data_IF_820414606101
#
_entry.id   IF_820414606101
#
_cell.length_a   1.000
_cell.length_b   1.000
_cell.length_c   1.000
_cell.angle_alpha   90.00
_cell.angle_beta   90.00
_cell.angle_gamma   90.00
#
_symmetry.space_group_name_H-M   'P 1'
#
loop_
_entity.id
_entity.type
_entity.pdbx_description
1 polymer ?
#
# COMPACT_ATOMS: atom_id res chain seq x y z
N UNK A 1 2.39 11.18 5.68
CA UNK A 1 1.91 9.94 5.06
C UNK A 1 2.34 10.05 3.21
N UNK A 2 2.40 11.02 2.55
CA UNK A 2 2.67 10.99 0.72
C UNK A 2 4.35 11.29 1.23
N UNK A 3 4.72 12.59 2.34
CA UNK A 3 6.32 13.12 2.18
C UNK A 3 6.86 11.39 2.93
N UNK A 4 6.32 11.01 3.75
CA UNK A 4 7.35 9.23 4.11
C UNK A 4 7.28 8.84 3.04
N UNK A 5 6.09 8.40 2.02
CA UNK A 5 5.65 6.96 0.99
C UNK A 5 7.05 7.51 0.43
N UNK A 6 7.74 8.71 -0.09
CA UNK A 6 8.47 9.57 -0.54
C UNK A 6 9.80 9.12 -0.24
N UNK A 7 10.19 9.43 1.05
CA UNK A 7 10.93 8.90 1.78
C UNK A 7 11.66 7.07 1.69
N UNK A 8 10.54 6.63 2.12
CA UNK A 8 10.28 4.99 1.89
C UNK A 8 10.78 4.81 0.16
N UNK A 9 10.21 5.10 -0.75
CA UNK A 9 10.38 4.80 -1.76
C UNK A 9 12.07 5.04 -2.18
N UNK A 10 12.70 6.32 -1.67
CA UNK A 10 13.97 6.66 -1.95
C UNK A 10 14.86 5.84 -1.18
N UNK A 11 14.51 5.72 -0.14
CA UNK A 11 15.62 4.61 0.69
C UNK A 11 15.47 3.11 0.00
N UNK A 12 14.10 2.55 -0.27
CA UNK A 12 14.33 1.12 -1.14
C UNK A 12 14.67 1.20 -2.29
N UNK A 13 14.62 1.79 -3.08
CA UNK A 13 15.55 2.31 -4.49
C UNK A 13 17.01 2.18 -4.07
N UNK A 14 17.36 2.70 -3.22
CA UNK A 14 18.93 2.65 -3.25
C UNK A 14 19.30 1.21 -2.35
N UNK A 15 18.74 0.49 -1.49
CA UNK A 15 18.93 -0.47 -0.88
C UNK A 15 19.04 -1.47 -1.80
N UNK A 16 17.84 -1.43 -2.44
CA UNK A 16 17.53 -2.93 -3.30
C UNK A 16 18.21 -3.35 -4.86
N UNK A 17 18.35 -1.60 -5.20
CA UNK A 17 18.95 -1.18 -6.34
C UNK A 17 17.92 -1.04 -7.99
N UNK A 18 16.50 -1.38 -7.27
CA UNK A 18 15.38 -1.21 -8.08
C UNK A 18 15.03 -0.09 -8.46
N UNK A 19 15.50 0.55 -9.32
CA UNK A 19 15.06 1.62 -9.96
C UNK A 19 13.57 2.04 -10.36
N UNK A 20 12.99 0.82 -10.65
CA UNK A 20 11.16 0.69 -11.62
C UNK A 20 10.72 1.05 -10.09
N UNK A 21 10.90 0.31 -8.62
CA UNK A 21 10.00 0.37 -7.47
C UNK A 21 9.09 2.06 -7.08
N UNK A 22 7.96 2.53 -7.69
CA UNK A 22 7.02 3.44 -8.14
C UNK A 22 5.50 3.37 -6.55
N UNK A 23 5.56 4.51 -6.64
CA UNK A 23 4.01 4.61 -5.93
C UNK A 23 3.48 3.57 -5.82
N UNK A 24 3.06 3.16 -7.17
CA UNK A 24 1.79 2.88 -7.59
C UNK A 24 2.12 1.21 -7.09
N UNK A 25 3.62 0.74 -6.76
CA UNK A 25 3.42 -0.47 -6.37
C UNK A 25 3.39 -0.79 -4.42
N UNK A 26 3.81 0.66 -3.83
CA UNK A 26 3.09 0.56 -2.71
C UNK A 26 1.75 0.61 -2.78
N UNK A 27 1.45 1.59 -3.06
CA UNK A 27 -0.80 1.98 -3.17
C UNK A 27 -1.08 -0.39 -3.84
N UNK A 28 -0.31 -0.57 -4.37
CA UNK A 28 -1.08 -2.15 -4.90
C UNK A 28 -0.76 -3.49 -3.81
N UNK A 29 -0.08 -3.08 -3.03
CA UNK A 29 0.45 -3.20 -1.73
C UNK A 29 -0.59 -3.62 -0.65
N UNK A 30 -0.30 -1.87 -0.26
CA UNK A 30 -0.94 -1.58 1.10
C UNK A 30 -2.99 -2.25 0.50
N UNK A 31 -3.31 -1.77 -1.01
CA UNK A 31 -4.60 -2.47 -0.91
C UNK A 31 -4.74 -4.14 -0.67
N UNK A 32 -3.70 -4.93 -1.20
CA UNK A 32 -3.95 -6.11 -1.10
C UNK A 32 -4.05 -6.22 0.42
N UNK A 33 -3.45 -5.66 1.47
CA UNK A 33 -4.04 -6.03 3.01
C UNK A 33 -5.56 -5.07 3.35
N UNK A 34 -6.21 -4.98 2.55
CA UNK A 34 -7.82 -3.99 3.25
C UNK A 34 -8.58 -5.19 3.12
N UNK A 35 -8.81 -5.17 4.78
CA UNK A 35 -10.13 -6.31 4.60
C UNK A 35 -11.35 -6.32 3.44
N UNK A 36 -11.75 -7.46 3.29
CA UNK A 36 -12.55 -7.92 2.34
C UNK A 36 -14.52 -7.20 2.97
N UNK A 37 -14.55 -7.39 4.26
CA UNK A 37 -15.71 -6.99 4.89
C UNK A 37 -15.43 -5.34 5.48
N UNK A 38 -17.04 -4.81 4.91
CA UNK A 38 -16.93 -3.23 5.08
C UNK A 38 -16.68 -3.00 6.41
N UNK A 39 -16.99 -3.65 7.72
CA UNK A 39 -17.14 -3.36 8.94
C UNK A 39 -15.72 -3.23 9.40
N UNK A 40 -14.43 -3.83 8.94
CA UNK A 40 -13.38 -3.73 9.37
C UNK A 40 -12.78 -2.68 8.24
N UNK A 41 -13.73 -2.24 7.18
CA UNK A 41 -13.36 -1.62 6.38
C UNK A 41 -13.48 0.28 7.10
N UNK A 42 -14.92 0.05 7.68
CA UNK A 42 -15.22 1.44 8.26
C UNK A 42 -14.29 1.50 9.69
N UNK A 43 -14.03 0.48 10.37
CA UNK A 43 -13.60 0.27 11.44
C UNK A 43 -11.64 1.00 11.36
N UNK A 44 -11.21 0.64 10.59
CA UNK A 44 -10.00 0.96 9.90
C UNK A 44 -9.69 2.36 9.86
N UNK A 45 -11.29 2.69 8.96
CA UNK A 45 -10.70 4.26 8.79
C UNK A 45 -11.34 5.24 9.58
N UNK A 46 -11.99 4.31 10.87
CA UNK A 46 -12.63 5.65 12.20
C UNK A 46 -11.15 5.15 12.82
N UNK A 47 -10.51 4.47 13.18
CA UNK A 47 -9.06 3.99 13.94
C UNK A 47 -8.28 5.09 13.16
N UNK A 48 -7.80 5.57 12.03
CA UNK A 48 -7.12 6.45 11.11
C UNK A 48 -7.29 7.30 11.25
N UNK A 49 -8.63 8.16 11.70
CA UNK A 49 -9.24 9.33 11.88
C UNK A 49 -8.72 9.43 13.34
N UNK A 50 -9.08 8.88 14.16
CA UNK A 50 -9.16 8.88 15.85
C UNK A 50 -8.06 9.49 16.03
N UNK A 51 -7.10 8.63 15.79
CA UNK A 51 -5.03 8.95 15.65
C UNK A 51 -5.24 10.36 15.54
N UNK A 52 -5.79 11.00 14.02
CA UNK A 52 -5.54 12.54 13.96
C UNK A 52 -6.68 13.28 14.54
N UNK A 53 -7.60 12.86 15.36
CA UNK A 53 -8.81 13.62 16.37
C UNK A 53 -9.38 14.35 15.03
N UNK A 54 -9.68 13.77 13.78
CA UNK A 54 -10.23 13.81 12.96
C UNK A 54 -9.92 14.99 11.69
N UNK A 55 -8.49 15.57 12.02
CA UNK A 55 -7.74 16.56 11.29
C UNK A 55 -7.01 15.68 10.25
N UNK A 56 -7.58 15.65 9.23
CA UNK A 56 -6.70 15.13 8.02
C UNK A 56 -6.25 16.42 7.15
N UNK A 57 -5.07 16.40 6.49
CA UNK A 57 -4.52 17.29 5.21
C UNK A 57 -5.39 16.93 4.30
N UNK A 58 -6.51 17.97 3.55
CA UNK A 58 -7.50 18.25 2.26
C UNK A 58 -6.20 17.44 1.13
N UNK A 59 -6.73 16.03 0.83
CA UNK A 59 -6.19 14.99 0.41
C UNK A 59 -6.14 15.61 -1.00
N UNK A 60 -4.81 15.51 -1.94
CA UNK A 60 -4.80 15.93 -3.16
C UNK A 60 -4.73 14.93 -4.30
N UNK A 61 -6.05 15.09 -4.98
CA UNK A 61 -6.31 14.37 -5.63
C UNK A 61 -5.18 13.46 -6.86
N UNK A 62 -4.75 12.06 -6.48
CA UNK A 62 -3.49 11.70 -7.09
C UNK A 62 -3.80 10.55 -8.03
N UNK A 63 -3.54 10.38 -9.19
CA UNK A 63 -3.77 9.73 -9.98
C UNK A 63 -2.73 8.27 -10.17
N UNK A 64 -3.22 7.06 -9.32
CA UNK A 64 -2.14 6.39 -9.11
C UNK A 64 -2.12 4.95 -10.31
N UNK A 65 -1.44 4.48 -10.95
CA UNK A 65 -1.72 2.86 -11.56
C UNK A 65 -1.23 2.12 -10.76
N UNK A 66 -2.50 1.08 -10.50
CA UNK A 66 -2.48 0.09 -9.28
C UNK A 66 -2.48 -1.31 -10.46
N UNK A 67 -2.40 -2.41 -9.86
CA UNK A 67 -2.42 -3.83 -10.62
C UNK A 67 -4.06 -3.67 -10.33
N UNK A 68 -4.55 -5.17 -11.67
CA UNK A 68 -5.89 -4.97 -12.05
C UNK A 68 -6.51 -5.97 -10.07
N UNK A 69 -5.77 -6.89 -9.76
CA UNK A 69 -6.36 -7.12 -8.43
C UNK A 69 -6.36 -5.92 -7.26
N UNK A 70 -5.90 -4.80 -6.93
CA UNK A 70 -6.13 -3.59 -6.34
C UNK A 70 -6.80 -2.71 -7.14
N UNK A 71 -6.84 -2.39 -8.67
CA UNK A 71 -8.08 -2.11 -9.35
C UNK A 71 -9.38 -2.75 -8.73
N UNK A 72 -9.66 -3.94 -8.65
CA UNK A 72 -11.28 -4.57 -8.77
C UNK A 72 -10.85 -4.49 -7.23
N UNK A 73 -10.54 -4.42 -6.18
CA UNK A 73 -10.62 -4.32 -4.95
C UNK A 73 -11.27 -2.28 -4.39
N UNK A 74 -10.39 -1.18 -5.09
CA UNK A 74 -11.03 -0.49 -4.74
C UNK A 74 -12.22 -0.19 -5.55
N UNK A 75 -12.29 -1.00 -6.47
CA UNK A 75 -13.63 -0.98 -7.26
C UNK A 75 -15.07 -0.98 -6.52
N UNK A 76 -15.11 -2.18 -5.84
CA UNK A 76 -15.76 -3.13 -4.56
C UNK A 76 -15.88 -2.16 -3.24
N UNK A 77 -14.70 -1.61 -2.96
CA UNK A 77 -14.37 -0.58 -1.76
C UNK A 77 -15.62 0.81 -1.52
N UNK A 78 -15.36 0.85 -2.78
CA UNK A 78 -16.15 2.39 -2.82
C UNK A 78 -17.92 1.80 -3.06
N UNK A 79 -18.13 0.39 -3.37
CA UNK A 79 -19.87 0.35 -3.55
C UNK A 79 -20.38 -0.22 -2.12
N UNK A 80 -19.62 -0.63 -1.58
CA UNK A 80 -19.95 -1.44 -0.28
C UNK A 80 -19.66 -0.67 0.40
N UNK A 81 -18.92 0.38 0.65
CA UNK A 81 -18.70 1.80 1.57
C UNK A 81 -20.63 2.71 1.13
N UNK A 82 -20.73 2.92 -0.30
CA UNK A 82 -21.36 3.76 -0.31
C UNK A 82 -23.02 3.19 0.26
N UNK A 83 -22.99 2.04 0.34
CA UNK A 83 -24.33 0.62 0.04
C UNK A 83 -24.46 1.03 2.06
N UNK A 84 -23.37 0.89 2.50
CA UNK A 84 -23.02 1.59 4.26
C UNK A 84 -23.16 2.65 4.77
N UNK A 85 -23.58 3.98 3.60
CA UNK A 85 -23.37 5.31 4.09
C UNK A 85 -22.28 6.23 4.58
N UNK A 86 -21.15 4.90 3.65
CA UNK A 86 -19.95 5.07 4.51
C UNK A 86 -18.90 5.58 3.16
N UNK A 87 -19.53 6.09 1.87
CA UNK A 87 -18.97 6.00 0.36
C UNK A 87 -17.41 7.25 0.29
N UNK A 88 -18.17 8.60 1.18
CA UNK A 88 -17.23 9.54 0.54
C UNK A 88 -15.78 9.32 1.46
N UNK A 89 -15.76 8.73 2.63
CA UNK A 89 -14.69 8.09 3.35
C UNK A 89 -13.96 6.82 3.17
N UNK A 90 -14.07 6.17 1.72
CA UNK A 90 -13.09 5.75 0.91
C UNK A 90 -11.91 5.54 1.19
N UNK A 91 -11.21 6.92 0.74
CA UNK A 91 -10.34 7.58 0.77
C UNK A 91 -9.50 7.69 2.12
N UNK A 92 -10.14 7.66 3.17
CA UNK A 92 -9.37 6.85 4.91
C UNK A 92 -9.05 5.42 4.54
N UNK A 93 -10.04 4.84 4.20
CA UNK A 93 -9.48 3.32 4.25
C UNK A 93 -7.84 2.77 3.51
N UNK A 94 -8.31 3.66 2.25
CA UNK A 94 -6.92 3.96 1.48
C UNK A 94 -5.86 3.99 2.20
N UNK A 95 -6.10 5.67 2.86
CA UNK A 95 -5.45 6.22 3.76
C UNK A 95 -4.59 5.39 4.18
N UNK A 96 -5.33 4.93 5.54
CA UNK A 96 -4.94 4.11 6.64
C UNK A 96 -4.49 2.51 6.25
N UNK A 97 -4.68 1.98 5.06
CA UNK A 97 -4.10 1.24 4.34
C UNK A 97 -2.29 1.15 4.58
N UNK A 98 -2.26 2.62 3.29
CA UNK A 98 -0.96 2.77 3.29
C UNK A 98 -0.12 3.55 4.39
N UNK A 99 -0.74 3.59 5.43
CA UNK A 99 -0.29 4.12 6.98
C UNK A 99 0.77 2.98 7.00
N UNK A 100 -0.54 2.02 7.73
CA UNK A 100 -0.27 0.55 8.18
C UNK A 100 0.71 -0.31 7.44
N UNK A 101 1.05 -0.12 6.01
CA UNK A 101 1.86 -0.66 5.24
C UNK A 101 3.21 0.24 5.76
N UNK A 102 3.76 1.24 5.70
CA UNK A 102 4.40 2.08 5.87
C UNK A 102 4.76 1.96 7.26
N UNK A 103 4.42 1.20 8.57
CA UNK A 103 4.69 1.43 9.85
C UNK A 103 5.31 0.17 9.78
N UNK A 104 4.51 -0.93 8.76
CA UNK A 104 5.14 -2.45 9.06
C UNK A 104 6.36 -2.47 8.27
N UNK A 105 6.59 -2.05 7.57
CA UNK A 105 7.91 -1.94 6.69
C UNK A 105 9.04 -1.54 7.60
N UNK A 106 8.73 -0.28 8.08
CA UNK A 106 9.11 0.24 9.00
C UNK A 106 10.34 -0.42 9.82
N UNK A 107 9.11 -1.37 10.42
CA UNK A 107 9.17 -2.43 11.61
C UNK A 107 10.24 -3.58 10.85
N UNK A 108 10.01 -3.73 9.21
CA UNK A 108 10.58 -4.83 9.00
C UNK A 108 12.16 -4.56 8.39
N UNK A 109 12.47 -2.93 8.07
CA UNK A 109 13.76 -2.76 7.93
C UNK A 109 13.84 -2.36 6.46
N UNK A 110 15.23 -2.25 5.85
CA UNK A 110 15.43 -2.02 4.63
C UNK A 110 15.11 -2.77 3.76
N UNK A 111 14.29 -2.56 2.28
CA UNK A 111 14.70 -3.55 1.55
C UNK A 111 15.77 -3.94 1.00
N UNK A 112 15.75 -5.45 1.13
CA UNK A 112 17.42 -5.79 0.90
C UNK A 112 17.17 -6.49 -0.95
N UNK A 113 18.40 -6.01 -1.52
CA UNK A 113 18.39 -6.47 -2.78
C UNK A 113 18.22 -7.99 -3.23
N UNK A 114 17.69 -8.93 -3.89
CA UNK A 114 16.78 -10.01 -3.70
C UNK A 114 18.57 -11.06 -4.24
N UNK A 115 18.70 -11.77 -3.72
CA UNK A 115 20.03 -12.78 -3.90
C UNK A 115 19.89 -13.14 -5.22
N UNK A 116 20.69 -12.84 -6.18
CA UNK A 116 20.61 -13.82 -7.67
C UNK A 116 20.37 -14.96 -7.10
N UNK A 117 19.59 -15.93 -7.16
CA UNK A 117 19.71 -17.17 -7.49
C UNK A 117 20.99 -17.64 -8.53
N UNK A 118 22.55 -18.37 -7.91
CA UNK A 118 23.16 -18.74 -8.65
C UNK A 118 22.75 -19.68 -9.36
N UNK A 119 22.64 -19.76 -10.88
CA UNK A 119 22.37 -20.82 -12.01
C UNK A 119 23.27 -22.03 -11.23
N UNK A 120 22.41 -23.24 -11.09
CA UNK A 120 22.14 -24.04 -10.70
C UNK A 120 23.48 -24.81 -11.84
N UNK A 121 24.61 -24.97 -11.58
CA UNK A 121 26.02 -25.69 -12.88
C UNK A 121 24.95 -26.74 -13.09
N UNK A 122 24.82 -26.93 -14.29
CA UNK A 122 24.41 -27.90 -15.00
C UNK A 122 25.41 -28.86 -14.91
N UNK A 123 25.70 -30.27 -14.75
CA UNK A 123 27.14 -30.94 -14.59
C UNK A 123 26.97 -31.57 -16.34
N UNK A 124 28.05 -30.96 -17.24
CA UNK A 124 28.97 -31.76 -17.92
C UNK A 124 29.01 -32.92 -17.91
N UNK A 125 27.86 -33.68 -18.48
CA UNK A 125 28.40 -34.98 -18.55
C UNK A 125 29.46 -35.41 -19.76
N UNK A 126 30.43 -35.83 -19.00
CA UNK A 126 31.33 -36.74 -19.78
C UNK A 126 31.29 -38.14 -20.47
#
# INVERSE_FOLDING_TARGET
MLADLKERLKSDRRTSGNTMLGQGHYLDAALRHIPEDVDSQIEMAQAFLDDRMGVVEAGKQSTYRVGPLAHALVSTLNQGLQEADYGRRGLYVVSAALESLLQALDAEGELQRPERRTKVQRPTSS
#
